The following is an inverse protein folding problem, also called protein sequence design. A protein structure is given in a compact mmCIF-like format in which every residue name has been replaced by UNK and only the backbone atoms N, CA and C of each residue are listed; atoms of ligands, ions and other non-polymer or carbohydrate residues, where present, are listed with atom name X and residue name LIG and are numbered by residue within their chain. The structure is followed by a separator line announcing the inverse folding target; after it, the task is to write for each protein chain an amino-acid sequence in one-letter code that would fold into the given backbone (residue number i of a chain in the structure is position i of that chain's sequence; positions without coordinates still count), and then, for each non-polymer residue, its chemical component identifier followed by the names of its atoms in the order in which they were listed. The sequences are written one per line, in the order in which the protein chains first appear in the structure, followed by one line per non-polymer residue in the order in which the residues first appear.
data_IF_400635480172
#
_entry.id   IF_400635480172
#
_cell.length_a   1.000
_cell.length_b   1.000
_cell.length_c   1.000
_cell.angle_alpha   90.00
_cell.angle_beta   90.00
_cell.angle_gamma   90.00
#
_symmetry.space_group_name_H-M   'P 1'
#
loop_
_entity.id
_entity.type
_entity.pdbx_description
1 polymer ?
#
# COMPACT_ATOMS: atom_id res chain seq x y z
N UNK A 1 -2.86 -0.84 20.31
CA UNK A 1 -3.51 -0.32 19.62
C UNK A 1 -3.16 0.06 17.95
N UNK A 2 -3.87 -0.34 16.88
CA UNK A 2 -2.95 -0.16 15.59
C UNK A 2 -2.73 1.06 14.95
N UNK A 3 -1.36 1.09 14.67
CA UNK A 3 -1.22 2.17 14.01
C UNK A 3 -2.13 2.79 13.05
N UNK A 4 -2.38 4.16 12.74
CA UNK A 4 -3.10 4.90 11.45
C UNK A 4 -2.34 4.82 10.00
N UNK A 5 -2.78 4.37 9.29
CA UNK A 5 -1.41 4.72 8.59
C UNK A 5 -2.23 5.52 7.39
N UNK A 6 -1.50 6.11 6.14
CA UNK A 6 -1.75 7.16 4.94
C UNK A 6 -2.07 5.91 3.63
N UNK A 7 -2.86 6.55 2.97
CA UNK A 7 -3.33 5.20 1.98
C UNK A 7 -3.49 6.45 0.80
N UNK A 8 -2.45 6.55 -0.35
CA UNK A 8 -2.66 7.24 -1.48
C UNK A 8 -3.43 6.14 -2.14
N UNK A 9 -4.35 6.36 -2.86
CA UNK A 9 -5.44 5.46 -3.53
C UNK A 9 -5.41 6.30 -5.13
N UNK A 10 -4.37 6.16 -5.92
CA UNK A 10 -4.19 6.68 -7.32
C UNK A 10 -4.99 5.38 -8.37
N UNK A 11 -5.49 6.00 -9.31
CA UNK A 11 -5.89 4.82 -10.36
C UNK A 11 -5.17 4.69 -10.80
N UNK A 12 -3.71 4.39 -11.57
CA UNK A 12 -2.73 3.46 -11.51
C UNK A 12 -1.89 2.53 -10.41
N UNK A 13 -1.59 3.16 -9.55
CA UNK A 13 -0.47 2.88 -8.46
C UNK A 13 -0.89 3.66 -7.05
N UNK A 14 -0.80 2.70 -6.32
CA UNK A 14 -1.24 3.19 -4.93
C UNK A 14 0.24 3.13 -3.81
N UNK A 15 -0.02 3.94 -3.21
CA UNK A 15 1.52 3.57 -2.01
C UNK A 15 0.48 3.63 -0.15
N UNK A 16 1.44 3.44 0.48
CA UNK A 16 0.95 3.52 1.96
C UNK A 16 2.18 3.38 2.99
N UNK A 17 2.01 4.54 3.77
CA UNK A 17 3.38 5.25 4.64
C UNK A 17 2.43 4.85 5.99
N UNK A 18 3.20 5.10 7.02
CA UNK A 18 3.43 5.21 8.53
C UNK A 18 3.69 5.87 9.30
N UNK A 19 3.36 6.47 10.12
CA UNK A 19 4.67 7.58 10.94
C UNK A 19 5.47 6.73 12.16
N UNK A 20 6.68 6.34 11.91
CA UNK A 20 7.46 5.78 12.80
C UNK A 20 8.18 7.10 13.40
N UNK A 21 8.87 6.57 14.84
CA UNK A 21 9.56 7.94 15.35
C UNK A 21 9.65 9.25 15.21
N UNK A 22 8.37 9.69 14.67
CA UNK A 22 8.15 11.20 13.85
C UNK A 22 8.34 11.21 12.46
N UNK A 23 8.59 10.49 11.65
CA UNK A 23 9.21 10.22 10.65
C UNK A 23 8.10 9.55 9.72
N UNK A 24 7.78 9.89 8.14
CA UNK A 24 6.81 9.29 7.19
C UNK A 24 7.90 7.89 6.90
N UNK A 25 7.12 6.68 7.25
CA UNK A 25 8.58 5.80 6.44
C UNK A 25 7.15 4.91 5.43
N UNK A 26 7.49 4.45 4.02
CA UNK A 26 6.73 3.47 3.18
C UNK A 26 6.44 1.94 3.67
N UNK A 27 5.84 1.49 3.59
CA UNK A 27 5.58 0.00 3.95
C UNK A 27 5.29 -0.96 2.45
N UNK A 28 6.80 -0.77 1.97
CA UNK A 28 6.64 -2.18 1.10
C UNK A 28 5.58 -3.13 0.83
N UNK A 29 4.92 -3.59 0.03
CA UNK A 29 3.74 -4.50 -0.15
C UNK A 29 4.77 -5.63 -0.43
N UNK A 30 4.01 -6.81 -0.90
CA UNK A 30 4.18 -8.52 -0.47
C UNK A 30 5.45 -8.73 -1.23
N UNK A 31 5.38 -8.11 -2.87
CA UNK A 31 6.44 -8.03 -3.82
C UNK A 31 7.75 -7.19 -3.57
N UNK A 32 7.70 -6.45 -2.29
CA UNK A 32 8.79 -5.67 -1.95
C UNK A 32 8.90 -4.41 -2.76
N UNK A 33 8.22 -4.18 -3.54
CA UNK A 33 7.97 -2.51 -4.06
C UNK A 33 6.87 -1.94 -3.16
N UNK A 34 7.26 -0.61 -3.33
CA UNK A 34 6.93 0.63 -2.48
C UNK A 34 5.83 1.09 -3.36
N UNK A 35 5.45 0.51 -4.51
CA UNK A 35 4.16 0.77 -5.34
C UNK A 35 3.43 -0.38 -5.61
N UNK A 36 2.24 -0.30 -5.55
CA UNK A 36 0.94 -1.61 -6.45
C UNK A 36 0.11 -1.10 -7.11
N UNK A 37 0.04 -1.60 -8.05
CA UNK A 37 -0.46 -1.42 -9.34
C UNK A 37 -2.33 -1.34 -8.50
N UNK A 38 -2.90 -0.42 -8.75
CA UNK A 38 -3.95 -0.33 -8.27
C UNK A 38 -4.97 -1.09 -9.52
N UNK A 39 -5.30 -2.46 -9.15
CA UNK A 39 -5.88 -3.29 -10.40
C UNK A 39 -6.29 -4.47 -9.44
N UNK A 40 -7.87 -4.64 -9.60
CA UNK A 40 -8.16 -5.93 -9.03
C UNK A 40 -8.64 -7.10 -10.60
N UNK A 41 -7.78 -8.46 -9.95
CA UNK A 41 -8.21 -9.28 -11.24
C UNK A 41 -9.39 -10.47 -10.41
N UNK A 42 -9.78 -10.98 -10.90
CA UNK A 42 -10.96 -12.37 -10.78
C UNK A 42 -10.70 -13.36 -11.75
N UNK A 43 -10.08 -14.39 -11.28
CA UNK A 43 -9.63 -15.97 -11.71
C UNK A 43 -10.93 -16.43 -12.22
N UNK A 44 -10.86 -17.36 -12.85
CA UNK A 44 -11.78 -18.05 -13.77
C UNK A 44 -12.46 -19.01 -12.30
N UNK A 45 -11.66 -19.46 -11.29
CA UNK A 45 -11.87 -20.41 -10.65
C UNK A 45 -12.30 -19.86 -9.47
N UNK A 46 -12.80 -18.19 -9.16
CA UNK A 46 -12.90 -17.98 -7.79
C UNK A 46 -11.18 -17.28 -7.17
#
# INVERSE_FOLDING_TARGET
MAKVIGIDLGTTLSEVAVMEAGEPKIIPNAEGSNLTPSVVAISKNG
#
